data_IF_876052439707
#
_entry.id   IF_876052439707
#
_cell.length_a   1.000
_cell.length_b   1.000
_cell.length_c   1.000
_cell.angle_alpha   90.00
_cell.angle_beta   90.00
_cell.angle_gamma   90.00
#
_symmetry.space_group_name_H-M   'P 1'
#
loop_
_entity.id
_entity.type
_entity.pdbx_description
1 polymer ?
#
# COMPACT_ATOMS: atom_id res chain seq x y z
N UNK A 1 22.26 1.94 -0.53
CA UNK A 1 22.73 1.45 -1.61
C UNK A 1 21.25 1.75 -2.43
N UNK A 2 21.58 1.96 -4.02
CA UNK A 2 20.46 2.02 -4.53
C UNK A 2 19.24 0.88 -5.12
N UNK A 3 20.38 -0.52 -5.02
CA UNK A 3 19.52 -1.54 -5.11
C UNK A 3 17.99 -1.77 -4.30
N UNK A 4 18.74 -1.43 -2.94
CA UNK A 4 17.91 -1.73 -1.83
C UNK A 4 16.53 -0.85 -1.50
N UNK A 5 17.09 0.12 -2.27
CA UNK A 5 15.97 1.51 -2.37
C UNK A 5 14.71 1.22 -3.71
N UNK A 6 15.43 0.54 -4.47
CA UNK A 6 14.69 -0.04 -5.76
C UNK A 6 13.50 -1.19 -5.28
N UNK A 7 13.94 -2.11 -4.53
CA UNK A 7 13.26 -3.04 -3.92
C UNK A 7 12.28 -2.47 -2.92
N UNK A 8 12.04 -1.72 -2.06
CA UNK A 8 11.53 -1.27 -1.24
C UNK A 8 10.70 -0.57 -2.38
N UNK A 9 10.96 0.28 -3.39
CA UNK A 9 9.62 0.99 -3.99
C UNK A 9 8.69 -0.17 -4.95
N UNK A 10 9.73 -1.36 -5.50
CA UNK A 10 8.69 -2.70 -5.89
C UNK A 10 8.03 -2.89 -4.91
N UNK A 11 8.44 -3.64 -3.82
CA UNK A 11 7.36 -4.12 -3.01
C UNK A 11 6.04 -3.34 -2.73
N UNK A 12 6.22 -1.87 -2.16
CA UNK A 12 5.47 -0.84 -2.39
C UNK A 12 4.45 -1.08 -2.90
N UNK A 13 4.79 -1.18 -4.47
CA UNK A 13 4.39 -1.39 -5.55
C UNK A 13 3.22 -2.53 -5.80
N UNK A 14 3.99 -3.70 -5.27
CA UNK A 14 2.62 -4.53 -5.13
C UNK A 14 1.98 -4.99 -4.00
N UNK A 15 2.37 -4.12 -2.94
CA UNK A 15 0.91 -4.05 -1.84
C UNK A 15 0.24 -3.40 -2.31
N UNK A 16 0.10 -2.06 -3.75
CA UNK A 16 -0.64 -1.58 -4.01
C UNK A 16 -1.46 -2.38 -5.06
N UNK A 17 -0.76 -3.16 -5.74
CA UNK A 17 -1.77 -4.43 -6.89
C UNK A 17 -2.24 -5.58 -6.10
N UNK A 18 -1.50 -6.07 -5.18
CA UNK A 18 -2.53 -6.65 -4.26
C UNK A 18 -3.97 -6.20 -3.74
N UNK A 19 -3.64 -4.89 -3.53
CA UNK A 19 -4.72 -4.60 -3.27
C UNK A 19 -6.16 -3.98 -4.09
N UNK A 20 -5.77 -3.69 -4.87
CA UNK A 20 -6.51 -3.34 -5.75
C UNK A 20 -7.08 -4.44 -7.10
N UNK A 21 -6.06 -5.90 -6.82
CA UNK A 21 -6.26 -6.79 -7.16
C UNK A 21 -5.86 -6.99 -8.60
N UNK A 22 -5.14 -5.99 -9.33
CA UNK A 22 -4.17 -5.98 -10.35
C UNK A 22 -2.74 -6.73 -10.01
N UNK A 23 -2.34 -7.84 -9.05
CA UNK A 23 -0.86 -8.11 -9.63
C UNK A 23 -1.28 -9.58 -9.92
N UNK A 24 -0.11 -9.68 -10.90
CA UNK A 24 0.03 -10.61 -12.17
C UNK A 24 0.61 -12.11 -11.37
N UNK A 25 0.62 -12.19 -9.95
CA UNK A 25 1.16 -13.48 -9.68
C UNK A 25 0.16 -14.44 -9.76
N UNK A 26 0.77 -15.61 -9.69
CA UNK A 26 0.01 -16.57 -10.48
C UNK A 26 -1.07 -17.48 -8.97
N UNK A 27 0.01 -16.89 -7.85
CA UNK A 27 -0.45 -17.24 -6.39
C UNK A 27 -2.01 -17.22 -5.99
N UNK A 28 -1.93 -18.28 -6.16
CA UNK A 28 -3.53 -18.32 -5.26
C UNK A 28 -4.20 -17.25 -4.06
N UNK A 29 -2.68 -17.57 -2.92
CA UNK A 29 -3.15 -17.15 -1.77
C UNK A 29 -3.33 -15.17 -2.45
N UNK A 30 -2.20 -14.75 -2.77
CA UNK A 30 -2.52 -13.41 -3.39
C UNK A 30 -4.19 -13.47 -4.05
N UNK A 31 -4.37 -14.12 -5.08
CA UNK A 31 -6.00 -13.87 -5.27
C UNK A 31 -6.67 -13.68 -4.20
N UNK A 32 -6.82 -14.69 -3.53
CA UNK A 32 -7.79 -15.38 -2.14
C UNK A 32 -7.84 -13.81 -1.75
N UNK A 33 -6.48 -13.16 -0.85
CA UNK A 33 -6.05 -11.86 -0.23
C UNK A 33 -7.06 -10.61 -0.74
N UNK A 34 -6.49 -10.34 -2.39
CA UNK A 34 -7.15 -9.08 -2.69
C UNK A 34 -9.09 -9.20 -3.32
N UNK A 35 -9.56 -10.43 -3.09
CA UNK A 35 -10.59 -10.83 -2.81
C UNK A 35 -11.38 -10.35 -1.74
N UNK A 36 -10.36 -11.11 -1.16
CA UNK A 36 -10.84 -10.80 0.71
C UNK A 36 -10.75 -8.61 1.17
N UNK A 37 -9.78 -8.38 0.63
CA UNK A 37 -9.78 -7.10 0.86
C UNK A 37 -11.24 -5.88 0.37
N UNK A 38 -11.22 -7.01 -1.44
CA UNK A 38 -12.44 -6.27 -2.08
C UNK A 38 -14.11 -6.15 -1.02
N UNK A 39 -14.10 -7.82 -0.65
CA UNK A 39 -15.19 -7.94 0.58
C UNK A 39 -15.27 -7.24 1.67
N UNK A 40 -14.32 -6.83 2.30
CA UNK A 40 -14.10 -6.48 3.41
C UNK A 40 -14.41 -4.72 3.26
N UNK A 41 -13.94 -4.05 2.15
CA UNK A 41 -13.99 -2.41 1.83
C UNK A 41 -15.38 -2.62 1.12
N UNK A 42 -16.01 -3.24 0.35
CA UNK A 42 -17.27 -3.65 0.10
C UNK A 42 -18.70 -3.55 0.90
N UNK A 43 -19.51 -2.06 0.77
CA UNK A 43 -20.95 -2.40 1.88
C UNK A 43 -21.48 -3.14 2.25
N UNK A 44 -21.50 -3.89 3.34
CA UNK A 44 -22.47 -4.86 3.15
C UNK A 44 -23.58 -4.52 3.26
N UNK A 45 -24.28 -3.54 3.12
CA UNK A 45 -25.29 -2.99 2.59
C UNK A 45 -25.71 -2.84 1.13
N UNK A 46 -24.82 -2.72 -0.04
CA UNK A 46 -25.03 -2.71 -1.12
C UNK A 46 -24.53 -4.20 -1.97
N UNK A 47 -24.08 -5.30 -0.62
CA UNK A 47 -24.33 -6.81 -1.30
C UNK A 47 -25.68 -7.11 -1.77
N UNK A 48 -26.78 -6.57 -1.12
CA UNK A 48 -28.20 -6.90 -1.25
C UNK A 48 -28.86 -6.20 -2.87
N UNK A 49 -28.19 -4.88 -3.02
CA UNK A 49 -28.84 -4.09 -3.72
C UNK A 49 -28.35 -3.63 -5.33
N UNK A 50 -27.01 -4.86 -5.56
CA UNK A 50 -26.65 -4.59 -6.96
C UNK A 50 -26.01 -3.22 -7.73
N UNK A 51 -25.21 -2.90 -6.66
CA UNK A 51 -24.84 -1.67 -6.75
C UNK A 51 -23.83 -1.52 -7.61
N UNK A 52 -23.11 -0.62 -8.29
CA UNK A 52 -22.33 -0.37 -9.50
C UNK A 52 -20.87 -0.83 -8.84
N UNK A 53 -20.12 -1.66 -9.65
CA UNK A 53 -18.72 -2.00 -9.81
C UNK A 53 -17.50 -0.50 -9.66
N UNK A 54 -18.50 0.60 -10.42
CA UNK A 54 -17.54 2.06 -10.30
C UNK A 54 -17.59 2.58 -9.17
N UNK A 55 -18.74 2.60 -8.18
CA UNK A 55 -18.84 2.94 -6.74
C UNK A 55 -16.85 2.21 -5.50
N UNK A 56 -17.49 0.65 -5.60
CA UNK A 56 -16.33 -0.15 -5.29
C UNK A 56 -14.97 0.25 -5.69
N UNK A 57 -14.53 0.46 -6.63
CA UNK A 57 -13.46 1.08 -7.30
C UNK A 57 -12.92 2.49 -6.58
N UNK A 58 -13.88 3.43 -6.41
CA UNK A 58 -13.23 4.94 -6.36
C UNK A 58 -13.11 5.15 -4.81
N UNK A 59 -14.05 3.59 -3.78
CA UNK A 59 -14.29 3.99 -2.43
C UNK A 59 -12.31 3.19 -1.97
N UNK A 60 -12.22 2.31 -2.52
CA UNK A 60 -10.68 1.40 -2.79
C UNK A 60 -9.94 2.52 -3.44
N UNK A 61 -9.64 3.83 -4.10
CA UNK A 61 -9.41 4.35 -4.48
C UNK A 61 -8.60 5.95 -3.52
N UNK A 62 -10.32 6.21 -2.58
CA UNK A 62 -9.86 6.77 -1.86
C UNK A 62 -9.16 6.44 -0.32
N UNK A 63 -9.60 5.08 -0.10
CA UNK A 63 -9.11 4.24 0.87
C UNK A 63 -7.38 4.00 0.88
N UNK A 64 -7.28 4.03 -0.27
CA UNK A 64 -5.44 3.84 -0.66
C UNK A 64 -5.12 5.61 -1.27
N UNK A 65 -5.57 6.51 -1.14
CA UNK A 65 -5.27 7.51 -0.77
C UNK A 65 -5.03 8.46 0.56
N UNK A 66 -5.98 7.73 1.04
CA UNK A 66 -5.82 7.94 2.76
C UNK A 66 -4.84 7.14 3.66
N UNK A 67 -4.63 5.99 2.89
CA UNK A 67 -3.74 5.01 3.87
C UNK A 67 -2.30 4.09 3.31
N UNK A 68 -2.42 4.68 2.08
CA UNK A 68 -1.15 4.15 1.03
C UNK A 68 0.18 4.69 1.34
N UNK A 69 -0.01 6.31 2.02
CA UNK A 69 1.13 6.81 2.76
C UNK A 69 1.59 6.11 4.07
N UNK A 70 0.56 6.13 5.16
CA UNK A 70 0.77 5.38 6.12
C UNK A 70 1.81 3.94 5.66
N UNK A 71 1.23 3.23 4.94
CA UNK A 71 1.85 1.94 4.65
C UNK A 71 3.34 2.29 4.13
N UNK A 72 3.69 2.92 3.10
CA UNK A 72 4.89 3.34 3.18
C UNK A 72 5.77 3.63 4.66
N UNK A 73 5.17 4.82 5.24
CA UNK A 73 5.58 5.11 6.41
C UNK A 73 5.84 4.28 7.39
N UNK A 74 4.84 3.09 7.85
CA UNK A 74 5.47 1.70 8.06
C UNK A 74 6.58 0.85 7.88
N UNK A 75 6.82 0.50 6.48
CA UNK A 75 7.61 0.37 5.64
C UNK A 75 8.97 1.07 5.71
N UNK A 76 9.18 2.14 5.95
CA UNK A 76 10.02 3.20 6.26
C UNK A 76 10.95 3.26 7.90
N UNK A 77 9.86 2.46 9.02
CA UNK A 77 9.81 2.61 10.25
C UNK A 77 10.35 1.19 10.74
N UNK A 78 9.99 -0.07 9.68
CA UNK A 78 10.49 -0.79 10.01
C UNK A 78 11.99 -1.22 9.46
N UNK A 79 12.31 -0.52 8.47
CA UNK A 79 13.30 0.03 8.15
C UNK A 79 14.67 0.75 9.23
N UNK A 80 14.21 1.26 9.79
CA UNK A 80 14.76 2.27 10.75
C UNK A 80 14.84 1.07 12.41
N UNK A 81 14.36 0.24 12.46
CA UNK A 81 14.13 -0.03 14.15
C UNK A 81 15.20 -0.58 14.59
N UNK A 82 15.89 -1.01 14.03
CA UNK A 82 17.15 -0.71 14.65
C UNK A 82 18.15 0.23 14.43
N UNK A 83 17.56 1.10 14.13
CA UNK A 83 18.75 2.56 14.24
C UNK A 83 18.76 3.30 15.47
N UNK A 84 19.68 3.27 16.02
CA UNK A 84 19.67 3.70 17.37
C UNK A 84 19.81 5.00 17.45
N UNK A 85 20.54 5.63 16.52
CA UNK A 85 21.00 6.95 16.78
C UNK A 85 19.91 8.28 15.95
N UNK A 86 19.08 8.85 16.90
CA UNK A 86 18.11 9.31 16.39
C UNK A 86 17.45 10.50 15.46
N UNK A 87 19.08 10.83 15.09
CA UNK A 87 19.05 12.26 14.06
C UNK A 87 19.24 11.21 12.17
N UNK A 88 20.06 10.22 12.68
CA UNK A 88 19.79 9.36 11.73
C UNK A 88 18.77 8.43 11.05
N UNK A 89 18.12 8.28 12.18
CA UNK A 89 16.41 7.88 11.82
C UNK A 89 15.40 9.19 11.41
N UNK A 90 15.61 10.49 12.02
CA UNK A 90 15.22 11.13 11.67
C UNK A 90 15.33 11.34 9.94
N UNK A 91 16.80 12.08 9.64
CA UNK A 91 16.62 11.88 7.99
C UNK A 91 16.36 11.30 7.13
N UNK A 92 16.83 9.74 7.91
CA UNK A 92 15.99 8.77 6.81
C UNK A 92 14.67 9.00 6.59
N UNK A 93 14.08 8.99 7.90
CA UNK A 93 12.14 8.70 7.57
C UNK A 93 11.76 10.55 6.94
N UNK A 94 12.68 11.77 7.25
CA UNK A 94 12.43 12.48 6.13
C UNK A 94 12.51 12.93 4.94
N UNK A 95 13.97 12.28 4.18
CA UNK A 95 14.66 12.12 3.48
C UNK A 95 13.96 10.95 2.50
N UNK A 96 13.48 10.00 2.64
CA UNK A 96 12.48 9.04 1.81
C UNK A 96 10.69 9.13 2.16
N UNK A 97 10.53 10.14 3.06
CA UNK A 97 8.92 10.75 3.10
C UNK A 97 8.30 10.30 2.22
N UNK A 98 6.90 9.77 2.75
CA UNK A 98 5.92 9.38 0.99
C UNK A 98 5.52 10.75 0.27
N UNK A 99 5.79 12.34 0.78
CA UNK A 99 5.32 13.08 -0.06
C UNK A 99 6.34 13.29 -0.56
N UNK A 100 7.71 13.06 -0.80
CA UNK A 100 8.97 13.20 -1.58
C UNK A 100 8.85 11.88 -2.64
N UNK A 101 8.35 10.75 -2.72
CA UNK A 101 8.18 10.21 -3.25
C UNK A 101 7.54 9.97 -5.04
N UNK A 102 6.77 11.35 -5.13
CA UNK A 102 6.72 11.95 -6.12
C UNK A 102 7.41 12.74 -6.78
N UNK A 103 8.19 13.01 -6.17
CA UNK A 103 9.36 14.53 -6.59
C UNK A 103 10.82 14.05 -7.17
N UNK A 104 10.66 12.41 -7.33
CA UNK A 104 12.34 11.85 -7.64
C UNK A 104 12.30 10.36 -8.84
#
# INVERSE_FOLDING_TARGET
>A
PEGFRKQMYYTFGDYRDIFFGTDISSCPNIKSTSNEIKSILADNENKKKGKNLIEDYEKRQEWWKKYGGHIWEGMLCGLTHGVTETDKKKNILDKYSYNKLNNA
#
